data_IF_033494153640
#
_entry.id   IF_033494153640
#
_cell.length_a   1.000
_cell.length_b   1.000
_cell.length_c   1.000
_cell.angle_alpha   90.00
_cell.angle_beta   90.00
_cell.angle_gamma   90.00
#
_symmetry.space_group_name_H-M   'P 1'
#
loop_
_entity.id
_entity.type
_entity.pdbx_description
1 polymer ?
#
# COMPACT_ATOMS: atom_id res chain seq x y z
N UNK A 1 4.12 -17.57 14.63
CA UNK A 1 2.75 -18.06 13.84
C UNK A 1 2.84 -16.64 12.70
N UNK A 2 2.12 -17.39 11.89
CA UNK A 2 1.50 -16.61 10.70
C UNK A 2 0.46 -16.10 11.16
N UNK A 3 0.81 -14.49 11.09
CA UNK A 3 -0.32 -13.75 11.50
C UNK A 3 -1.39 -13.43 10.67
N UNK A 4 -3.02 -14.08 9.81
CA UNK A 4 -3.61 -14.37 8.74
C UNK A 4 -4.53 -12.84 8.67
N UNK A 5 -4.25 -12.29 10.21
CA UNK A 5 -5.19 -11.03 10.28
C UNK A 5 -4.79 -9.90 8.98
N UNK A 6 -3.59 -9.56 8.87
CA UNK A 6 -3.22 -8.52 7.70
C UNK A 6 -4.36 -9.37 6.39
N UNK A 7 -4.04 -10.16 6.28
CA UNK A 7 -4.82 -11.10 4.78
C UNK A 7 -6.62 -11.03 4.81
N UNK A 8 -6.72 -11.26 5.98
CA UNK A 8 -8.38 -11.27 5.99
C UNK A 8 -9.11 -9.95 6.19
N UNK A 9 -8.35 -8.93 6.72
CA UNK A 9 -8.64 -7.73 6.87
C UNK A 9 -8.20 -6.54 5.65
N UNK A 10 -7.24 -7.33 5.15
CA UNK A 10 -6.91 -6.37 3.99
C UNK A 10 -5.87 -4.91 4.37
N UNK A 11 -5.06 -5.37 5.88
CA UNK A 11 -4.82 -4.52 6.29
C UNK A 11 -2.95 -4.94 6.10
N UNK A 12 -2.42 -4.42 5.69
CA UNK A 12 -0.68 -5.44 5.66
C UNK A 12 0.27 -4.18 6.16
N UNK A 13 -0.27 -3.07 6.47
CA UNK A 13 0.67 -2.15 7.39
C UNK A 13 0.00 -1.71 8.71
N UNK A 14 -0.52 -2.75 9.25
CA UNK A 14 -1.25 -2.47 10.34
C UNK A 14 -1.78 -1.21 10.58
N UNK A 15 -2.04 -0.20 9.72
CA UNK A 15 -2.85 0.89 10.30
C UNK A 15 -3.89 0.82 10.92
N UNK A 16 -3.56 1.74 12.29
CA UNK A 16 -4.71 2.14 12.87
C UNK A 16 -5.92 2.97 12.37
N UNK A 17 -7.01 2.80 13.01
CA UNK A 17 -8.43 3.69 12.88
C UNK A 17 -8.36 4.80 12.71
N UNK A 18 -9.05 6.02 12.41
CA UNK A 18 -9.24 7.48 12.22
C UNK A 18 -8.58 8.23 11.36
N UNK A 19 -7.69 7.58 10.72
CA UNK A 19 -6.93 8.14 9.41
C UNK A 19 -7.12 8.85 8.10
N UNK A 20 -8.89 8.37 7.89
CA UNK A 20 -9.28 8.38 7.18
C UNK A 20 -9.28 7.78 5.69
N UNK A 21 -8.60 7.05 5.86
CA UNK A 21 -7.99 6.56 4.41
C UNK A 21 -9.67 5.73 3.48
N UNK A 22 -9.44 5.58 2.14
CA UNK A 22 -10.50 4.99 1.23
C UNK A 22 -10.49 4.00 1.48
N UNK A 23 -11.68 3.17 1.31
CA UNK A 23 -11.45 1.13 1.53
C UNK A 23 -11.81 1.11 2.86
N UNK A 24 -12.06 1.73 3.83
CA UNK A 24 -12.68 1.26 5.22
C UNK A 24 -14.23 0.75 5.09
N UNK A 25 -14.02 -0.06 5.91
CA UNK A 25 -15.38 -1.11 5.97
C UNK A 25 -15.58 -1.52 7.49
N UNK A 26 -14.24 -1.43 8.18
CA UNK A 26 -14.57 -1.97 9.52
C UNK A 26 -13.43 -1.61 10.29
N UNK A 27 -13.34 -2.58 11.78
CA UNK A 27 -12.39 -1.98 12.10
C UNK A 27 -12.38 -3.76 12.73
N UNK A 28 -10.82 -4.37 13.23
CA UNK A 28 -10.27 -5.09 14.28
C UNK A 28 -9.63 -5.50 15.32
N UNK A 29 -9.64 -5.86 16.02
CA UNK A 29 -8.81 -5.35 17.75
C UNK A 29 -7.34 -5.75 17.13
N UNK A 30 -6.78 -4.65 17.88
CA UNK A 30 -5.39 -5.20 17.71
C UNK A 30 -4.72 -5.81 18.64
N UNK A 31 -3.83 -7.05 18.13
CA UNK A 31 -2.85 -7.90 18.83
C UNK A 31 -1.83 -7.19 20.00
N UNK A 32 -1.60 -6.09 19.65
CA UNK A 32 -0.61 -5.55 20.63
C UNK A 32 -0.59 -5.70 21.95
N UNK A 33 0.49 -6.16 22.98
CA UNK A 33 0.31 -6.52 24.09
C UNK A 33 0.54 -4.87 24.75
N UNK A 34 0.06 -4.34 25.86
CA UNK A 34 -0.01 -3.56 26.59
C UNK A 34 -0.48 -2.10 26.28
N UNK A 35 -1.38 -1.88 26.70
CA UNK A 35 -2.83 -0.84 26.81
C UNK A 35 -2.63 0.47 25.47
N UNK A 36 -3.77 1.16 25.78
CA UNK A 36 -3.96 2.35 25.33
C UNK A 36 -4.32 1.74 23.54
N UNK A 37 -4.51 0.87 23.07
CA UNK A 37 -4.23 0.63 21.48
C UNK A 37 -6.12 0.91 21.07
N UNK A 38 -5.38 1.67 19.94
CA UNK A 38 -6.84 1.77 18.30
C UNK A 38 -7.19 0.43 17.89
N UNK A 39 -7.70 0.18 17.32
CA UNK A 39 -8.37 -0.63 16.61
C UNK A 39 -7.31 -0.62 15.30
N UNK A 40 -7.38 -1.40 14.67
CA UNK A 40 -6.64 -1.29 13.22
C UNK A 40 -7.57 -1.22 12.07
N UNK A 41 -7.66 -0.41 11.03
CA UNK A 41 -8.73 -0.83 9.95
C UNK A 41 -8.96 -2.19 8.91
N UNK A 42 -10.22 -2.42 9.10
CA UNK A 42 -10.67 -3.04 8.13
C UNK A 42 -10.60 -2.70 6.57
N UNK A 43 -9.60 -3.11 5.55
CA UNK A 43 -10.06 -2.81 4.15
C UNK A 43 -10.94 -3.36 3.15
N UNK A 44 -11.58 -2.99 2.08
CA UNK A 44 -12.28 -3.73 1.31
C UNK A 44 -11.70 -4.48 0.56
N UNK A 45 -10.17 -4.03 0.54
CA UNK A 45 -9.55 -5.03 -0.94
C UNK A 45 -8.43 -4.92 -0.42
N UNK A 46 -7.36 -5.75 -0.85
CA UNK A 46 -5.89 -5.73 -0.75
C UNK A 46 -5.05 -4.97 -1.61
N UNK A 47 -5.83 -4.36 -2.65
CA UNK A 47 -5.55 -2.81 -2.83
C UNK A 47 -5.38 -1.27 -1.86
N UNK A 48 -6.52 -1.61 -1.35
CA UNK A 48 -6.92 -0.29 -0.81
C UNK A 48 -6.09 -0.14 0.69
N UNK A 49 -5.87 -1.51 1.20
CA UNK A 49 -4.70 -1.60 2.17
C UNK A 49 -3.58 -0.96 1.71
N UNK A 50 -3.09 -1.34 0.87
CA UNK A 50 -1.36 -1.25 0.09
C UNK A 50 -1.49 0.03 -0.44
N UNK A 51 -2.60 1.07 -0.74
CA UNK A 51 -3.02 2.23 -1.04
C UNK A 51 -2.98 3.45 0.31
N UNK A 52 -3.49 2.79 1.02
CA UNK A 52 -3.51 3.30 2.81
C UNK A 52 -1.47 3.65 2.97
N UNK A 53 -0.97 2.30 2.76
CA UNK A 53 0.64 2.44 3.10
C UNK A 53 1.28 3.87 2.52
N UNK A 54 1.10 3.50 0.71
CA UNK A 54 1.65 4.65 0.10
C UNK A 54 0.63 5.90 0.40
N UNK A 55 -0.19 6.41 0.66
CA UNK A 55 -0.76 7.30 1.30
C UNK A 55 0.20 8.70 2.15
N UNK A 56 -0.10 7.34 3.20
CA UNK A 56 1.00 7.45 4.60
C UNK A 56 2.18 7.48 4.31
N UNK A 57 3.17 7.24 3.94
CA UNK A 57 4.50 7.45 3.33
C UNK A 57 4.64 8.88 2.89
N UNK A 58 3.94 9.09 1.83
CA UNK A 58 3.76 10.07 0.75
C UNK A 58 3.68 11.31 1.48
N UNK A 59 2.92 11.32 2.48
CA UNK A 59 2.59 12.39 3.70
C UNK A 59 3.55 12.68 4.57
N UNK A 60 4.13 11.72 5.28
CA UNK A 60 5.37 11.33 5.71
C UNK A 60 6.57 12.62 5.15
N UNK A 61 6.89 11.40 3.54
CA UNK A 61 8.00 11.77 2.93
C UNK A 61 8.11 13.33 3.02
N UNK A 62 6.94 13.64 2.61
CA UNK A 62 6.87 15.76 3.07
C UNK A 62 6.68 15.85 4.04
N UNK A 63 6.49 15.34 5.09
CA UNK A 63 6.54 16.17 6.48
C UNK A 63 8.53 16.03 7.05
N UNK A 64 8.70 14.94 6.50
CA UNK A 64 10.46 14.76 7.24
C UNK A 64 11.35 14.14 6.00
N UNK A 65 11.05 14.63 4.88
CA UNK A 65 11.81 15.48 3.64
C UNK A 65 11.90 13.89 3.26
N UNK A 66 11.26 12.68 3.48
CA UNK A 66 12.40 11.40 3.10
C UNK A 66 13.01 10.63 4.14
N UNK A 67 13.34 11.18 5.37
CA UNK A 67 14.19 10.79 6.41
C UNK A 67 13.51 9.16 6.99
N UNK A 68 14.10 8.47 6.38
CA UNK A 68 13.92 6.98 7.05
C UNK A 68 13.53 7.02 8.40
N UNK A 69 14.89 7.39 9.80
CA UNK A 69 14.59 7.26 10.73
C UNK A 69 13.12 7.77 11.25
N UNK A 70 13.19 9.05 10.71
CA UNK A 70 11.93 9.90 11.46
C UNK A 70 10.89 9.58 10.97
N UNK A 71 10.48 8.76 9.51
CA UNK A 71 9.26 8.32 8.87
C UNK A 71 8.58 6.73 9.82
N UNK A 72 9.84 5.61 10.06
CA UNK A 72 9.75 4.69 10.71
C UNK A 72 9.56 4.70 12.23
N UNK A 73 10.04 5.91 12.89
CA UNK A 73 9.93 6.43 14.44
C UNK A 73 8.55 6.84 14.42
N UNK A 74 7.72 7.42 13.58
CA UNK A 74 6.27 8.03 13.56
C UNK A 74 5.37 6.43 12.93
N UNK A 75 5.67 6.31 12.10
CA UNK A 75 5.28 4.51 11.49
C UNK A 75 4.38 3.59 12.70
N UNK A 76 5.57 3.18 13.15
CA UNK A 76 5.52 2.39 14.29
C UNK A 76 6.59 2.59 15.64
N UNK A 77 6.15 3.48 16.62
CA UNK A 77 6.56 4.12 17.60
C UNK A 77 6.64 2.94 18.81
N UNK A 78 6.77 3.08 19.94
CA UNK A 78 6.53 2.52 20.88
C UNK A 78 8.17 1.78 22.08
N UNK A 79 8.94 1.00 20.86
CA UNK A 79 10.02 0.27 21.52
C UNK A 79 11.40 0.29 20.69
N UNK A 80 12.14 1.51 21.36
CA UNK A 80 13.57 2.08 20.80
C UNK A 80 14.45 1.09 19.96
N UNK A 81 14.47 -0.57 20.54
CA UNK A 81 15.33 -1.21 19.87
C UNK A 81 14.33 -2.06 18.51
N UNK A 82 13.41 -1.90 19.03
CA UNK A 82 12.12 -2.62 17.56
C UNK A 82 12.22 -1.40 16.74
N UNK A 83 12.20 -0.38 16.88
CA UNK A 83 12.16 0.90 16.16
C UNK A 83 13.39 0.63 15.22
N UNK A 84 14.92 1.02 15.42
CA UNK A 84 15.87 0.65 15.34
C UNK A 84 16.06 -0.08 14.33
N UNK A 85 15.79 -1.56 14.67
CA UNK A 85 15.69 -2.70 13.66
C UNK A 85 14.90 -2.68 12.69
N UNK A 86 13.82 -1.82 12.68
CA UNK A 86 12.79 -1.56 11.12
C UNK A 86 13.08 -0.54 10.83
N UNK A 87 13.86 0.34 11.12
CA UNK A 87 14.49 1.41 10.61
C UNK A 87 15.73 0.86 9.21
N UNK A 88 16.64 0.12 9.94
CA UNK A 88 17.74 -0.42 9.39
C UNK A 88 17.65 -1.88 8.59
N UNK A 89 16.29 -2.41 8.65
CA UNK A 89 15.90 -3.09 7.60
C UNK A 89 15.16 -2.51 6.54
N UNK A 90 14.56 -1.14 6.79
CA UNK A 90 14.22 -0.64 5.62
C UNK A 90 15.05 -0.01 4.56
N UNK A 91 16.19 0.80 5.50
CA UNK A 91 17.56 1.23 4.72
C UNK A 91 17.94 0.40 4.25
N UNK A 92 18.06 -0.77 4.97
CA UNK A 92 18.92 -2.19 4.11
C UNK A 92 18.07 -2.45 2.64
N UNK A 93 16.59 -2.89 2.42
CA UNK A 93 16.22 -2.79 1.67
C UNK A 93 16.02 -1.56 0.78
N UNK A 94 15.84 -0.79 0.90
CA UNK A 94 15.72 0.32 -0.43
C UNK A 94 17.51 0.63 -0.72
N UNK A 95 18.05 0.36 0.02
CA UNK A 95 19.65 1.19 -0.18
C UNK A 95 19.83 2.29 -0.06
N UNK A 96 18.96 2.95 1.15
CA UNK A 96 19.14 4.73 1.09
C UNK A 96 18.72 4.86 2.50
N UNK A 97 18.91 5.64 3.21
CA UNK A 97 18.22 6.32 4.20
C UNK A 97 17.42 7.36 4.26
N UNK A 98 16.89 7.65 2.91
CA UNK A 98 16.21 8.78 2.39
C UNK A 98 15.07 8.45 1.60
N UNK A 99 13.49 8.02 1.84
CA UNK A 99 12.61 7.61 0.61
C UNK A 99 12.35 8.79 -0.11
N UNK A 100 12.33 8.42 -1.25
CA UNK A 100 12.03 9.21 -2.55
C UNK A 100 10.92 8.70 -3.83
N UNK A 101 10.66 9.49 -4.20
CA UNK A 101 9.72 9.05 -5.42
C UNK A 101 10.08 7.62 -5.89
N UNK A 102 11.25 7.38 -6.63
CA UNK A 102 12.34 6.40 -7.40
C UNK A 102 12.07 5.17 -6.36
N UNK A 103 12.26 5.28 -4.77
CA UNK A 103 12.26 4.16 -4.13
C UNK A 103 10.99 3.64 -3.03
N UNK A 104 10.21 4.55 -3.22
CA UNK A 104 8.94 4.34 -2.34
C UNK A 104 8.08 3.19 -2.64
N UNK A 105 8.47 2.37 -3.70
CA UNK A 105 7.71 1.05 -4.09
C UNK A 105 8.84 -0.16 -3.02
N UNK A 106 9.64 0.15 -3.12
CA UNK A 106 10.95 -0.60 -2.09
C UNK A 106 10.58 -0.48 -0.85
N UNK A 107 10.24 0.63 0.00
CA UNK A 107 10.14 1.25 1.11
C UNK A 107 8.80 0.52 1.41
N UNK A 108 7.74 0.86 0.58
CA UNK A 108 6.30 -0.30 0.74
C UNK A 108 6.58 -1.74 1.20
N UNK A 109 7.22 -2.28 0.05
CA UNK A 109 7.43 -3.74 0.42
C UNK A 109 8.43 -4.06 1.26
N UNK A 110 9.27 -3.20 2.09
CA UNK A 110 9.69 -3.57 3.40
C UNK A 110 9.08 -3.16 4.67
N UNK A 111 8.17 -2.25 4.39
CA UNK A 111 7.00 -2.45 5.50
C UNK A 111 6.28 -3.40 5.53
N UNK A 112 5.86 -4.00 3.99
CA UNK A 112 4.69 -4.95 3.88
C UNK A 112 5.74 -6.03 4.55
N UNK A 113 6.66 -6.93 4.22
CA UNK A 113 7.83 -7.82 4.92
C UNK A 113 7.86 -7.28 6.18
N UNK A 114 8.68 -6.36 6.79
CA UNK A 114 8.74 -6.06 8.61
C UNK A 114 7.79 -6.31 9.15
N UNK A 115 6.23 -6.06 9.03
CA UNK A 115 5.19 -6.17 9.67
C UNK A 115 4.50 -7.45 9.37
N UNK A 116 4.55 -7.88 8.37
CA UNK A 116 3.96 -9.67 8.23
C UNK A 116 4.56 -10.68 8.15
N UNK A 117 6.22 -10.58 8.24
CA UNK A 117 7.57 -11.31 8.02
C UNK A 117 7.95 -11.68 6.66
N UNK A 118 9.22 -11.68 6.49
CA UNK A 118 9.59 -11.17 4.79
C UNK A 118 9.24 -12.32 4.07
N UNK A 119 9.13 -13.47 4.59
CA UNK A 119 8.87 -14.85 3.68
C UNK A 119 7.63 -15.60 4.01
N UNK A 120 6.65 -14.80 4.62
CA UNK A 120 5.69 -15.61 5.08
C UNK A 120 4.25 -15.51 4.27
N UNK A 121 3.66 -16.08 4.33
CA UNK A 121 2.21 -16.27 3.19
C UNK A 121 1.62 -15.45 3.19
N UNK A 122 1.21 -14.61 4.15
CA UNK A 122 0.87 -13.39 3.94
C UNK A 122 1.19 -11.71 3.28
N UNK A 123 2.75 -11.85 3.48
CA UNK A 123 3.67 -11.38 2.56
C UNK A 123 3.34 -11.49 1.09
N UNK A 124 3.27 -12.54 0.65
CA UNK A 124 3.46 -13.77 -0.74
C UNK A 124 2.21 -12.90 -1.22
N UNK A 125 1.23 -13.02 -0.22
CA UNK A 125 -0.25 -12.58 -0.87
C UNK A 125 0.12 -11.41 -1.55
N UNK A 126 0.46 -10.05 -0.56
CA UNK A 126 0.52 -9.25 -1.16
C UNK A 126 1.49 -8.69 -1.89
N UNK A 127 2.79 -9.44 -2.08
CA UNK A 127 3.87 -8.74 -2.90
C UNK A 127 4.28 -9.79 -4.23
N UNK A 128 3.78 -10.98 -3.87
CA UNK A 128 3.94 -12.02 -5.42
C UNK A 128 3.43 -11.81 -6.66
N UNK A 129 2.00 -10.56 -6.43
CA UNK A 129 1.48 -10.60 -7.28
C UNK A 129 1.96 -9.21 -7.69
N UNK A 130 2.45 -8.43 -8.71
CA UNK A 130 2.98 -7.10 -8.86
C UNK A 130 1.93 -6.48 -9.47
N UNK A 131 0.40 -6.67 -9.69
CA UNK A 131 -0.65 -6.09 -9.94
C UNK A 131 -0.92 -5.41 -8.98
N UNK A 132 -1.33 -6.19 -7.28
CA UNK A 132 -1.56 -5.54 -6.42
C UNK A 132 -0.99 -3.98 -6.38
N UNK A 133 0.36 -4.26 -6.14
CA UNK A 133 1.46 -2.86 -5.88
C UNK A 133 0.81 -1.61 -6.85
N UNK A 134 1.03 -2.27 -8.20
CA UNK A 134 0.82 -1.45 -9.11
C UNK A 134 -0.83 -0.88 -8.94
N UNK A 135 -1.74 -1.60 -8.60
CA UNK A 135 -3.31 -0.57 -8.74
C UNK A 135 -3.00 -0.09 -7.41
N UNK A 136 -2.52 -0.17 -6.22
CA UNK A 136 -2.15 0.13 -4.99
C UNK A 136 -1.73 1.93 -5.48
N UNK A 137 -0.74 1.78 -5.90
CA UNK A 137 0.44 2.70 -6.43
C UNK A 137 -0.88 3.72 -6.96
N UNK A 138 -0.93 3.25 -7.88
CA UNK A 138 -2.32 3.97 -8.95
C UNK A 138 -3.19 5.00 -8.40
N UNK A 139 -4.06 4.50 -7.17
CA UNK A 139 -5.42 5.06 -6.95
C UNK A 139 -4.70 5.53 -5.80
N UNK A 140 -3.14 5.69 -5.58
CA UNK A 140 -2.61 6.67 -4.20
C UNK A 140 -2.43 7.73 -4.99
N UNK A 141 -2.73 8.31 -6.21
CA UNK A 141 -2.45 9.27 -6.79
C UNK A 141 -3.80 10.44 -6.59
N UNK A 142 -4.88 9.84 -6.22
CA UNK A 142 -5.88 10.52 -5.88
C UNK A 142 -6.88 10.28 -4.54
N UNK A 143 -7.01 11.80 -4.05
CA UNK A 143 -7.77 11.49 -3.04
C UNK A 143 -8.87 11.58 -3.04
N UNK A 144 -9.21 10.39 -2.49
CA UNK A 144 -10.84 10.12 -2.23
C UNK A 144 -11.60 9.95 -0.58
N UNK A 145 -12.95 10.33 -0.41
CA UNK A 145 -13.54 9.97 0.91
C UNK A 145 -13.29 8.88 1.44
N UNK A 146 -13.05 8.27 2.62
CA UNK A 146 -13.12 7.37 3.40
C UNK A 146 -13.96 6.01 2.83
N UNK A 147 -15.35 6.81 2.71
CA UNK A 147 -16.45 5.65 1.81
C UNK A 147 -15.91 5.40 0.46
N UNK A 148 -15.18 5.45 -0.08
CA UNK A 148 -14.90 5.24 -1.00
C UNK A 148 -14.46 3.31 -1.35
N UNK A 149 -15.06 3.20 -2.46
CA UNK A 149 -14.97 1.63 -2.14
C UNK A 149 -13.88 1.11 -3.08
N UNK A 150 -13.19 -0.17 -3.25
CA UNK A 150 -12.23 -0.11 -4.38
C UNK A 150 -12.60 -0.53 -5.37
N UNK A 151 -14.03 -1.10 -5.99
CA UNK A 151 -15.16 -1.29 -6.86
C UNK A 151 -15.34 0.16 -7.47
N UNK A 152 -15.37 1.33 -6.82
CA UNK A 152 -15.68 2.27 -7.34
C UNK A 152 -14.76 3.15 -7.60
N UNK A 153 -13.77 3.15 -7.01
CA UNK A 153 -11.88 3.94 -7.55
C UNK A 153 -11.83 3.09 -8.55
N UNK A 154 -11.53 1.53 -8.73
CA UNK A 154 -11.28 1.03 -9.92
C UNK A 154 -11.86 1.42 -11.03
N UNK A 155 -13.14 1.49 -11.47
CA UNK A 155 -14.03 2.10 -12.25
C UNK A 155 -13.61 3.32 -12.96
N UNK A 156 -13.51 4.27 -11.41
CA UNK A 156 -13.11 5.58 -12.07
C UNK A 156 -11.83 5.79 -12.20
N UNK A 157 -10.59 5.37 -11.53
CA UNK A 157 -9.16 5.58 -11.94
C UNK A 157 -8.38 4.72 -12.42
N UNK A 158 -8.43 3.57 -12.55
CA UNK A 158 -7.81 2.50 -13.09
C UNK A 158 -8.36 2.25 -14.50
N UNK A 159 -7.32 2.35 -15.61
CA UNK A 159 -7.63 1.64 -16.80
C UNK A 159 -8.49 0.31 -17.12
N UNK A 160 -9.41 0.67 -17.75
CA UNK A 160 -11.09 -0.77 -17.64
C UNK A 160 -10.02 -1.26 -19.01
N UNK A 161 -10.27 -2.68 -18.97
CA UNK A 161 -9.84 -3.44 -19.93
C UNK A 161 -11.46 -3.53 -20.55
N UNK A 162 -10.62 -2.79 -22.52
CA UNK A 162 -11.76 -2.86 -22.90
C UNK A 162 -11.67 -3.77 -23.96
N UNK A 163 -12.92 -4.67 -24.28
CA UNK A 163 -13.67 -5.41 -25.68
C UNK A 163 -13.14 -4.74 -26.67
N UNK A 164 -12.32 -4.56 -27.48
CA UNK A 164 -12.74 -4.15 -28.82
C UNK A 164 -13.29 -5.17 -29.72
N UNK A 165 -14.27 -4.42 -30.59
CA UNK A 165 -15.26 -5.26 -31.90
C UNK A 165 -14.04 -5.13 -32.65
N UNK A 166 -14.61 -6.40 -33.52
CA UNK A 166 -13.91 -6.82 -35.04
C UNK A 166 -13.74 -5.25 -35.70
N UNK A 167 -14.39 -4.60 -35.99
CA UNK A 167 -14.56 -3.50 -36.57
C UNK A 167 -13.80 -2.34 -35.82
N UNK A 168 -13.80 -2.16 -34.92
CA UNK A 168 -12.53 -1.30 -33.90
C UNK A 168 -11.37 -1.67 -34.01
N UNK A 169 -11.09 -2.78 -34.17
CA UNK A 169 -10.08 -3.24 -34.53
C UNK A 169 -9.46 -3.01 -36.02
N UNK A 170 -10.25 -3.53 -36.88
CA UNK A 170 -9.55 -2.85 -38.39
C UNK A 170 -9.49 -1.24 -38.43
N UNK A 171 -10.43 -0.55 -37.97
CA UNK A 171 -9.79 0.83 -37.53
C UNK A 171 -8.89 1.34 -37.08
N UNK A 172 -8.42 0.63 -36.28
CA UNK A 172 -7.05 0.92 -35.37
C UNK A 172 -5.98 0.38 -36.32
N UNK A 173 -5.81 -0.54 -36.81
CA UNK A 173 -4.80 -1.02 -38.25
C UNK A 173 -5.00 -0.15 -39.42
N UNK A 174 -6.32 0.39 -39.69
CA UNK A 174 -5.69 1.13 -40.67
C UNK A 174 -5.85 2.66 -40.74
N UNK A 175 -5.73 2.88 -39.42
CA UNK A 175 -5.00 4.63 -38.83
C UNK A 175 -3.84 3.95 -38.88
N UNK A 176 -3.37 3.11 -38.33
CA UNK A 176 -1.49 3.01 -38.23
C UNK A 176 -1.10 2.78 -39.20
N UNK A 177 -1.49 2.00 -40.78
CA UNK A 177 -1.25 1.96 -41.78
C UNK A 177 -0.91 3.73 -42.38
N UNK A 178 -1.78 4.56 -42.11
CA UNK A 178 -2.05 5.83 -42.35
C UNK A 178 -0.53 6.67 -41.92
N UNK A 179 -0.31 6.38 -40.70
CA UNK A 179 0.34 7.24 -39.85
C UNK A 179 1.78 7.31 -40.03
N UNK A 180 2.18 6.60 -41.19
CA UNK A 180 3.87 5.89 -41.78
C UNK A 180 4.00 6.98 -42.88
#
# INVERSE_FOLDING_TARGET
GINKMAEIYNNPGNIQIGQGFAGTVGEYASDRKGGGKQPYVEFDSPQMGLRAIYKDLRSKVNTFDGDVAKIISKYAPNNENKTQAYIDNVIKQIGSDTITADNIDEAVRAIVRHENGTNSETTKYYLDDPKLLKEAKELAQYDMPATMTYKKAAETYLPQKRVFTEEEVKVADTSNNFAE
#
